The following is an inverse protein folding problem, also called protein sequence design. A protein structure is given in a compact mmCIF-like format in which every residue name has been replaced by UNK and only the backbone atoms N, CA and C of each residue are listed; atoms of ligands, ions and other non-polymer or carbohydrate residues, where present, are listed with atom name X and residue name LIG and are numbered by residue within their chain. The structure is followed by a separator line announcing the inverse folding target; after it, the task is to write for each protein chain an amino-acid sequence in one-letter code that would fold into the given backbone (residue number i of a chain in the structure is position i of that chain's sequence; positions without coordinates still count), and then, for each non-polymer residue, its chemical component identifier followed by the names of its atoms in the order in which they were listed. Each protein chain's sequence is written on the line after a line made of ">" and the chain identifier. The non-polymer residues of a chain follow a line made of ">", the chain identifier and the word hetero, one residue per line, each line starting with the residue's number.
data_IF_409929131110
#
_entry.id   IF_409929131110
#
_cell.length_a   1.000
_cell.length_b   1.000
_cell.length_c   1.000
_cell.angle_alpha   90.00
_cell.angle_beta   90.00
_cell.angle_gamma   90.00
#
_symmetry.space_group_name_H-M   'P 1'
#
loop_
_entity.id
_entity.type
_entity.pdbx_description
1 polymer ?
#
# COMPACT_ATOMS: atom_id res chain seq x y z
N UNK A 1 -9.88 -15.34 50.40
CA UNK A 1 -8.81 -15.17 48.95
C UNK A 1 -9.22 -13.36 49.06
N UNK A 2 -8.37 -12.20 48.96
CA UNK A 2 -8.96 -11.28 49.00
C UNK A 2 -7.82 -10.63 48.04
N UNK A 3 -8.57 -11.17 46.47
CA UNK A 3 -7.86 -10.40 45.40
C UNK A 3 -8.37 -9.03 45.18
N UNK A 4 -7.16 -8.37 45.30
CA UNK A 4 -7.74 -6.70 44.54
C UNK A 4 -8.51 -6.60 42.89
N UNK A 5 -9.72 -6.21 42.61
CA UNK A 5 -9.85 -6.12 41.54
C UNK A 5 -9.54 -4.72 40.78
N UNK A 6 -8.30 -5.32 39.63
CA UNK A 6 -7.24 -3.98 39.43
C UNK A 6 -8.17 -2.94 38.30
N UNK A 7 -9.49 -3.19 38.25
CA UNK A 7 -10.77 -2.32 37.13
C UNK A 7 -10.70 -3.16 35.78
N UNK A 8 -12.07 -2.66 35.55
CA UNK A 8 -12.49 -3.28 33.75
C UNK A 8 -11.56 -3.06 32.78
N UNK A 9 -10.61 -1.86 32.63
CA UNK A 9 -9.97 -1.53 31.02
C UNK A 9 -8.71 -3.32 31.65
N UNK A 10 -7.97 -2.85 32.88
CA UNK A 10 -6.77 -3.77 33.12
C UNK A 10 -7.38 -5.16 32.51
N UNK A 11 -7.99 -5.25 33.07
CA UNK A 11 -8.54 -7.28 33.37
C UNK A 11 -9.01 -7.29 31.67
N UNK A 12 -9.76 -6.44 31.06
CA UNK A 12 -9.36 -6.48 29.81
C UNK A 12 -8.58 -6.21 28.49
N UNK A 13 -7.52 -5.67 28.96
CA UNK A 13 -6.79 -5.78 28.05
C UNK A 13 -5.63 -7.08 28.32
N UNK A 14 -5.16 -7.47 29.55
CA UNK A 14 -5.01 -8.62 29.82
C UNK A 14 -5.25 -9.52 29.46
N UNK A 15 -7.01 -9.73 29.18
CA UNK A 15 -7.41 -11.38 28.59
C UNK A 15 -7.37 -11.20 27.17
N UNK A 16 -7.21 -10.14 26.61
CA UNK A 16 -6.75 -9.22 24.69
C UNK A 16 -5.82 -10.30 24.70
N UNK A 17 -4.66 -10.42 25.80
CA UNK A 17 -3.58 -10.84 25.49
C UNK A 17 -3.18 -12.05 25.28
N UNK A 18 -3.70 -12.40 26.49
CA UNK A 18 -3.31 -14.06 27.05
C UNK A 18 -4.19 -14.97 26.40
N UNK A 19 -5.67 -14.60 25.91
CA UNK A 19 -6.59 -15.29 25.24
C UNK A 19 -6.03 -15.93 24.04
N UNK A 20 -6.05 -17.70 23.50
CA UNK A 20 -5.91 -17.91 22.54
C UNK A 20 -7.22 -18.25 21.81
N UNK A 21 -8.12 -17.75 22.30
CA UNK A 21 -9.73 -17.65 20.92
C UNK A 21 -9.55 -16.57 20.43
N UNK A 22 -9.87 -16.78 19.11
CA UNK A 22 -9.80 -15.46 18.32
C UNK A 22 -11.21 -15.15 18.37
N UNK A 23 -12.63 -15.30 18.60
CA UNK A 23 -14.01 -15.29 18.89
C UNK A 23 -14.05 -13.65 19.93
N UNK A 24 -12.91 -14.78 21.39
CA UNK A 24 -13.03 -13.51 21.99
C UNK A 24 -12.35 -12.20 22.59
N UNK A 25 -10.95 -12.40 21.19
CA UNK A 25 -10.24 -11.32 20.80
C UNK A 25 -10.56 -10.86 20.13
N UNK A 26 -11.98 -10.95 19.20
CA UNK A 26 -12.80 -9.79 18.38
C UNK A 26 -13.96 -9.21 19.60
N UNK A 27 -14.38 -10.32 20.23
CA UNK A 27 -15.52 -9.50 21.46
C UNK A 27 -14.90 -8.29 21.78
N UNK A 28 -13.52 -8.84 22.24
CA UNK A 28 -12.99 -7.78 23.16
C UNK A 28 -12.29 -6.53 22.73
N UNK A 29 -12.05 -6.33 21.18
CA UNK A 29 -11.78 -6.00 20.16
C UNK A 29 -13.14 -4.86 20.11
N UNK A 30 -13.71 -5.11 20.07
CA UNK A 30 -14.93 -4.08 19.80
C UNK A 30 -15.37 -2.98 21.11
N UNK A 31 -14.25 -3.43 21.92
CA UNK A 31 -14.49 -2.14 23.33
C UNK A 31 -13.31 -1.06 22.86
N UNK A 32 -12.12 -1.61 22.04
CA UNK A 32 -10.84 -1.24 21.91
C UNK A 32 -11.11 -0.34 20.77
N UNK A 33 -9.95 1.28 20.73
CA UNK A 33 -10.20 2.20 19.81
C UNK A 33 -8.70 1.98 19.60
N UNK A 34 -8.18 1.95 17.80
CA UNK A 34 -7.02 2.06 16.92
C UNK A 34 -6.65 3.29 17.59
N UNK A 35 -5.64 4.04 18.21
CA UNK A 35 -4.63 5.31 18.29
C UNK A 35 -3.23 5.23 17.63
N UNK A 36 -2.79 6.07 17.34
CA UNK A 36 -1.64 6.37 16.67
C UNK A 36 -0.49 6.33 18.02
N UNK A 37 0.62 5.33 17.91
CA UNK A 37 1.56 4.84 19.00
C UNK A 37 1.89 7.05 19.31
N UNK A 38 2.32 6.73 20.69
CA UNK A 38 2.58 7.85 20.97
C UNK A 38 3.77 7.93 20.51
N UNK A 39 5.24 7.22 20.64
CA UNK A 39 6.25 7.02 20.61
C UNK A 39 6.96 7.41 18.77
N UNK A 40 5.97 7.12 17.91
CA UNK A 40 6.16 7.44 16.37
C UNK A 40 5.32 7.96 15.55
N UNK A 41 4.41 8.39 16.30
CA UNK A 41 3.19 8.76 15.60
C UNK A 41 2.10 8.61 14.71
N UNK A 42 2.36 7.05 14.93
CA UNK A 42 1.83 6.04 14.05
C UNK A 42 2.82 6.02 12.59
N UNK A 43 4.19 6.19 12.99
CA UNK A 43 5.02 5.85 11.39
C UNK A 43 5.34 4.76 11.36
N UNK A 44 5.60 4.04 12.61
CA UNK A 44 5.74 2.66 12.39
C UNK A 44 7.32 2.37 12.53
N UNK A 45 8.03 3.50 12.49
CA UNK A 45 9.55 3.25 11.88
C UNK A 45 10.24 4.73 13.30
N UNK A 46 11.42 3.60 13.43
CA UNK A 46 12.51 4.72 13.82
C UNK A 46 12.39 6.04 13.86
N UNK A 47 13.12 7.14 14.37
CA UNK A 47 13.65 8.42 13.72
C UNK A 47 14.65 8.59 12.79
N UNK A 48 15.64 7.84 13.27
CA UNK A 48 16.88 7.29 12.41
C UNK A 48 16.24 7.10 10.95
N UNK A 49 15.75 6.39 11.17
CA UNK A 49 15.23 5.63 9.72
C UNK A 49 14.27 6.52 8.82
N UNK A 50 13.59 7.31 9.59
CA UNK A 50 12.84 8.80 8.98
C UNK A 50 13.82 10.01 8.40
N UNK A 51 14.78 10.30 8.85
CA UNK A 51 15.71 10.57 8.50
C UNK A 51 16.31 10.58 7.12
N UNK A 52 16.44 9.70 6.84
CA UNK A 52 16.41 9.31 5.25
C UNK A 52 15.74 9.50 4.23
N UNK A 53 16.27 10.03 3.58
CA UNK A 53 15.30 11.19 2.61
C UNK A 53 15.89 11.12 0.86
N UNK A 54 14.90 10.42 0.11
CA UNK A 54 15.24 10.11 -1.13
C UNK A 54 14.49 11.70 -2.01
N UNK A 55 15.08 12.89 -2.78
CA UNK A 55 14.39 13.77 -3.33
C UNK A 55 13.48 14.13 -2.08
N UNK A 56 14.24 15.00 -0.93
CA UNK A 56 13.80 15.33 0.06
C UNK A 56 12.46 14.68 0.89
N UNK A 57 12.21 13.34 0.32
CA UNK A 57 10.85 12.74 1.16
C UNK A 57 11.38 11.79 1.90
N UNK A 58 10.93 11.27 3.15
CA UNK A 58 11.42 10.15 3.79
C UNK A 58 10.25 9.04 2.93
N UNK A 59 10.36 7.56 3.68
CA UNK A 59 9.51 6.57 3.42
C UNK A 59 7.56 6.98 3.50
N UNK A 60 7.98 7.74 4.99
CA UNK A 60 6.45 7.97 5.28
C UNK A 60 5.77 8.67 4.45
N UNK A 61 6.43 10.05 4.21
CA UNK A 61 5.78 10.68 3.01
C UNK A 61 5.24 10.29 2.04
N UNK A 62 6.74 9.37 1.35
CA UNK A 62 6.24 9.00 0.05
C UNK A 62 5.23 7.60 0.09
N UNK A 63 5.15 6.77 1.17
CA UNK A 63 4.01 5.75 1.42
C UNK A 63 2.17 6.90 1.20
N UNK A 64 2.63 7.69 2.18
CA UNK A 64 1.04 8.30 2.50
C UNK A 64 0.53 9.29 1.34
N UNK A 65 1.32 9.37 -0.09
CA UNK A 65 0.88 9.82 -0.95
C UNK A 65 -0.02 8.70 -1.80
N UNK A 66 -1.16 9.23 -2.95
CA UNK A 66 -1.77 8.38 -3.32
C UNK A 66 -0.77 7.65 -4.75
N UNK A 67 -1.00 6.52 -5.22
CA UNK A 67 -0.13 5.38 -5.86
C UNK A 67 -0.26 6.36 -7.47
N UNK A 68 -1.01 7.56 -7.87
CA UNK A 68 -0.61 8.62 -8.41
C UNK A 68 0.75 9.15 -8.55
N UNK A 69 0.81 9.68 -7.43
CA UNK A 69 1.34 10.68 -7.14
C UNK A 69 3.31 9.81 -6.87
N UNK A 70 2.82 8.97 -6.10
CA UNK A 70 4.59 7.85 -6.14
C UNK A 70 4.86 7.38 -7.07
N UNK A 71 4.13 7.21 -8.03
CA UNK A 71 4.29 7.33 -9.66
C UNK A 71 5.18 8.58 -9.96
N UNK A 72 4.28 9.78 -9.70
CA UNK A 72 5.69 10.75 -9.98
C UNK A 72 6.75 11.12 -9.56
N UNK A 73 6.68 10.75 -8.00
CA UNK A 73 7.70 10.78 -7.13
C UNK A 73 8.97 9.90 -7.93
N UNK A 74 8.43 8.81 -8.23
CA UNK A 74 9.87 7.19 -9.14
C UNK A 74 10.04 8.16 -10.28
N UNK A 75 9.61 8.75 -10.77
CA UNK A 75 9.88 9.49 -12.40
C UNK A 75 10.33 10.77 -12.21
N UNK A 76 10.28 11.38 -11.20
CA UNK A 76 11.42 12.66 -10.46
C UNK A 76 12.48 11.72 -10.14
N UNK A 77 12.47 10.78 -9.55
CA UNK A 77 14.04 9.65 -8.67
C UNK A 77 14.58 9.46 -10.25
N UNK A 78 13.96 9.19 -11.49
CA UNK A 78 14.60 8.40 -12.36
C UNK A 78 15.37 10.12 -13.36
N UNK A 79 14.27 11.26 -13.20
CA UNK A 79 14.80 12.32 -14.65
C UNK A 79 15.40 13.55 -13.32
N UNK A 80 15.36 13.78 -12.13
CA UNK A 80 16.22 14.67 -11.39
C UNK A 80 15.49 16.06 -11.25
N UNK A 81 13.93 15.61 -11.54
CA UNK A 81 13.82 16.82 -11.46
C UNK A 81 12.30 16.32 -10.85
N UNK A 82 11.48 16.78 -9.85
CA UNK A 82 9.95 16.83 -9.26
C UNK A 82 9.27 17.91 -9.41
N UNK A 83 8.02 17.27 -9.88
CA UNK A 83 7.41 18.54 -10.25
C UNK A 83 6.30 18.95 -8.98
N UNK A 84 6.29 18.54 -7.74
CA UNK A 84 5.62 18.48 -6.52
C UNK A 84 5.33 19.85 -6.68
N UNK A 85 3.80 20.43 -6.27
CA UNK A 85 3.67 21.43 -5.47
C UNK A 85 3.50 21.13 -4.24
N UNK A 86 4.21 21.56 -3.43
CA UNK A 86 4.25 21.43 -2.13
C UNK A 86 5.32 22.25 -1.29
N UNK A 87 5.41 23.55 -0.65
CA UNK A 87 6.30 24.18 0.53
C UNK A 87 7.20 23.16 1.10
N UNK A 88 8.06 22.32 0.27
CA UNK A 88 9.34 22.11 1.17
C UNK A 88 10.17 22.75 1.38
N UNK A 89 10.65 23.69 2.17
CA UNK A 89 11.65 24.61 2.51
C UNK A 89 12.68 24.77 0.93
N UNK A 90 12.88 25.41 0.86
CA UNK A 90 13.58 25.84 -0.38
C UNK A 90 14.99 25.47 -0.02
N UNK A 91 15.70 24.44 0.08
CA UNK A 91 16.84 23.63 -0.12
C UNK A 91 16.91 23.11 -1.84
N UNK A 92 17.77 23.27 -2.70
CA UNK A 92 17.39 22.64 -4.08
C UNK A 92 17.62 21.23 -3.56
N UNK A 93 16.62 20.43 -3.93
CA UNK A 93 16.67 19.04 -3.91
C UNK A 93 17.84 18.13 -4.97
N UNK A 94 18.93 18.02 -4.11
CA UNK A 94 20.15 17.14 -4.86
C UNK A 94 19.64 15.77 -5.31
N UNK A 95 19.78 15.79 -6.82
CA UNK A 95 19.48 14.65 -7.49
C UNK A 95 20.69 13.66 -7.01
N UNK A 96 19.66 12.09 -7.53
CA UNK A 96 20.68 10.66 -7.14
C UNK A 96 22.02 11.24 -7.78
N UNK A 97 22.63 10.81 -7.22
CA UNK A 97 24.34 11.21 -7.82
C UNK A 97 24.75 9.72 -8.64
N UNK A 98 25.43 8.97 -9.51
CA UNK A 98 25.66 8.29 -10.80
C UNK A 98 25.50 7.10 -9.54
N UNK A 99 26.47 6.89 -8.33
CA UNK A 99 26.00 5.34 -7.98
C UNK A 99 24.46 5.36 -7.24
N UNK A 100 24.08 6.09 -6.56
CA UNK A 100 23.02 6.21 -6.29
C UNK A 100 22.19 5.53 -7.71
N UNK A 101 22.14 6.22 -8.72
CA UNK A 101 20.97 5.81 -10.05
C UNK A 101 21.37 4.76 -10.00
N UNK A 102 22.58 4.23 -10.19
CA UNK A 102 23.05 2.59 -10.66
C UNK A 102 22.25 1.68 -9.97
N UNK A 103 22.65 2.01 -8.48
CA UNK A 103 21.40 1.52 -7.34
C UNK A 103 19.79 1.19 -7.55
N UNK A 104 19.48 2.80 -7.49
CA UNK A 104 18.10 3.13 -7.63
C UNK A 104 17.08 2.43 -9.31
N UNK A 105 18.40 2.30 -10.08
CA UNK A 105 17.58 1.68 -11.32
C UNK A 105 16.80 0.73 -11.29
N UNK A 106 16.91 -0.68 -10.81
CA UNK A 106 16.85 -1.94 -11.05
C UNK A 106 15.24 -2.16 -9.40
N UNK A 107 15.74 -0.55 -8.49
CA UNK A 107 14.44 -0.98 -7.34
C UNK A 107 13.45 -0.16 -8.29
N UNK A 108 13.59 0.73 -8.63
CA UNK A 108 12.46 2.02 -9.25
C UNK A 108 11.93 1.27 -10.85
N UNK A 109 12.68 0.71 -11.56
CA UNK A 109 11.42 0.15 -12.32
C UNK A 109 11.03 -0.90 -11.55
N UNK A 110 11.17 -1.85 -10.93
CA UNK A 110 10.01 -2.62 -9.97
C UNK A 110 9.11 -2.01 -9.23
N UNK A 111 9.35 -0.65 -8.79
CA UNK A 111 8.42 -0.09 -7.89
C UNK A 111 7.65 0.88 -9.28
N UNK A 112 7.78 1.24 -10.15
CA UNK A 112 7.00 1.92 -10.88
C UNK A 112 6.29 0.62 -11.91
N UNK A 113 6.92 -0.46 -12.01
CA UNK A 113 5.50 -1.59 -12.40
C UNK A 113 4.68 -2.05 -11.70
N UNK A 114 5.04 -2.39 -10.50
CA UNK A 114 4.11 -2.18 -9.34
C UNK A 114 3.18 -1.21 -9.14
N UNK A 115 3.32 -0.23 -8.83
CA UNK A 115 2.12 0.81 -8.70
C UNK A 115 1.76 1.38 -9.96
N UNK A 116 2.55 1.72 -11.44
CA UNK A 116 1.51 1.09 -12.58
C UNK A 116 0.38 0.53 -12.56
N UNK A 117 0.66 -0.99 -12.09
CA UNK A 117 -0.17 -1.89 -12.26
C UNK A 117 -1.23 -1.34 -11.88
N UNK A 118 -1.15 -0.72 -10.05
CA UNK A 118 -2.02 -0.25 -9.16
C UNK A 118 -2.58 0.65 -9.80
N UNK A 119 -2.42 1.61 -10.55
CA UNK A 119 -2.72 2.80 -10.96
C UNK A 119 -3.73 1.99 -12.34
N UNK A 120 -3.02 0.96 -13.25
CA UNK A 120 -4.18 0.57 -14.35
C UNK A 120 -5.47 -0.04 -14.22
N UNK A 121 -5.58 -0.86 -12.75
CA UNK A 121 -6.54 -1.15 -12.43
C UNK A 121 -7.89 -0.31 -11.30
N UNK A 122 -7.29 1.08 -11.57
CA UNK A 122 -8.30 1.90 -10.85
C UNK A 122 -7.41 2.22 -9.00
N UNK A 123 -6.68 1.61 -9.16
CA UNK A 123 -6.09 2.32 -7.33
C UNK A 123 -5.53 3.95 -7.92
N UNK A 124 -4.83 4.17 -8.69
CA UNK A 124 -4.68 5.34 -8.29
C UNK A 124 -4.88 6.49 -6.93
N UNK A 125 -6.16 6.63 -6.73
CA UNK A 125 -6.30 7.04 -5.46
C UNK A 125 -6.20 6.68 -4.35
N UNK A 126 -5.78 5.01 -4.36
CA UNK A 126 -5.18 4.67 -2.93
C UNK A 126 -4.09 4.96 -2.16
N UNK A 127 -3.07 5.27 -1.26
CA UNK A 127 -2.18 5.66 -0.46
C UNK A 127 -1.37 4.19 0.00
N UNK A 128 -0.12 3.58 -0.16
CA UNK A 128 0.35 2.58 0.46
C UNK A 128 0.49 2.35 1.87
N UNK A 129 -0.10 3.38 2.83
CA UNK A 129 0.02 3.29 4.19
C UNK A 129 -1.40 2.72 4.48
N UNK A 130 -2.43 2.84 3.30
CA UNK A 130 -3.71 2.42 4.14
C UNK A 130 -3.94 0.93 4.62
N UNK A 131 -4.60 1.23 5.85
CA UNK A 131 -4.82 -0.17 6.38
C UNK A 131 -5.27 -1.67 5.23
N UNK A 132 -5.03 -2.79 5.41
CA UNK A 132 -5.73 -3.86 4.61
C UNK A 132 -7.32 -3.64 5.28
N UNK A 133 -7.58 -3.13 6.65
CA UNK A 133 -9.04 -4.26 6.86
C UNK A 133 -9.96 -2.56 6.44
N UNK A 134 -9.30 -1.47 5.85
CA UNK A 134 -10.07 -0.34 5.35
C UNK A 134 -10.84 -0.26 4.18
N UNK A 135 -10.18 -1.72 3.79
CA UNK A 135 -9.90 -1.56 1.67
C UNK A 135 -11.45 -2.59 2.12
N UNK A 136 -12.32 -2.23 0.67
CA UNK A 136 -13.19 -2.25 0.00
C UNK A 136 -13.45 -3.85 -0.53
N UNK A 137 -14.30 -4.85 -0.92
CA UNK A 137 -13.74 -6.24 -1.36
C UNK A 137 -13.56 -6.14 -2.64
N UNK A 138 -13.41 -5.11 -3.28
CA UNK A 138 -13.61 -4.73 -4.46
C UNK A 138 -12.03 -4.68 -4.93
N UNK A 139 -11.36 -3.33 -3.96
CA UNK A 139 -9.96 -2.67 -3.72
C UNK A 139 -9.14 -3.92 -3.40
N UNK A 140 -9.53 -4.95 -2.54
CA UNK A 140 -8.57 -5.87 -1.98
C UNK A 140 -8.35 -6.95 -3.25
N UNK A 141 -9.63 -7.39 -4.08
CA UNK A 141 -9.47 -7.95 -4.94
C UNK A 141 -8.49 -7.44 -6.13
N UNK A 142 -8.46 -6.40 -6.84
CA UNK A 142 -7.35 -5.50 -7.32
C UNK A 142 -6.07 -5.57 -6.57
N UNK A 143 -5.96 -5.30 -5.76
CA UNK A 143 -4.27 -5.54 -5.13
C UNK A 143 -4.01 -7.13 -5.19
N UNK A 144 -4.70 -7.38 -5.20
CA UNK A 144 -4.77 -8.72 -5.07
C UNK A 144 -4.14 -9.58 -6.37
N UNK A 145 -4.51 -8.93 -7.49
CA UNK A 145 -4.55 -9.12 -9.13
C UNK A 145 -3.22 -8.41 -9.24
N UNK A 146 -2.68 -7.43 -8.66
CA UNK A 146 -1.43 -6.64 -8.70
C UNK A 146 -0.08 -6.98 -8.36
N UNK A 147 -0.56 -8.05 -7.17
CA UNK A 147 0.54 -8.49 -6.85
C UNK A 147 0.46 -10.18 -7.85
N UNK A 148 0.09 -10.60 -8.35
CA UNK A 148 -0.10 -11.89 -9.27
C UNK A 148 0.72 -11.45 -9.87
N UNK A 149 -0.06 -10.13 -11.14
CA UNK A 149 0.87 -9.76 -12.09
C UNK A 149 2.41 -9.44 -12.11
N UNK A 150 2.64 -8.75 -11.00
CA UNK A 150 4.02 -8.60 -11.04
C UNK A 150 5.23 -9.39 -10.63
N UNK A 151 4.88 -10.66 -10.77
CA UNK A 151 5.27 -11.91 -10.67
C UNK A 151 5.94 -12.31 -12.04
N UNK A 152 5.69 -11.77 -12.58
CA UNK A 152 5.93 -12.28 -14.29
C UNK A 152 5.28 -13.50 -14.51
N UNK A 153 4.22 -14.26 -13.57
CA UNK A 153 4.26 -15.75 -14.05
C UNK A 153 3.22 -15.97 -15.15
N UNK A 154 3.76 -16.81 -16.04
CA UNK A 154 3.23 -17.63 -17.06
C UNK A 154 2.57 -18.81 -17.37
N UNK A 155 1.19 -19.11 -17.55
CA UNK A 155 0.66 -20.30 -17.33
C UNK A 155 -0.33 -20.71 -16.32
N UNK A 156 -0.95 -19.34 -15.77
CA UNK A 156 -1.62 -18.98 -14.57
C UNK A 156 -2.96 -19.05 -15.04
N UNK A 157 -3.77 -19.95 -14.23
CA UNK A 157 -5.46 -19.47 -14.18
C UNK A 157 -5.64 -18.52 -13.16
N UNK A 158 -6.27 -17.17 -13.95
CA UNK A 158 -7.07 -16.43 -13.01
C UNK A 158 -8.12 -16.34 -13.20
N UNK A 159 -8.86 -16.54 -11.78
CA UNK A 159 -10.70 -16.54 -11.73
C UNK A 159 -10.77 -14.89 -10.84
N UNK A 160 -11.57 -14.52 -11.66
CA UNK A 160 -11.86 -13.20 -11.07
C UNK A 160 -13.52 -12.89 -11.13
N UNK A 161 -13.97 -12.78 -10.01
CA UNK A 161 -15.08 -12.54 -9.54
C UNK A 161 -15.94 -10.74 -8.96
N UNK A 162 -16.98 -11.02 -10.10
CA UNK A 162 -17.20 -9.60 -10.68
C UNK A 162 -16.00 -8.10 -10.09
N UNK A 163 -15.16 -8.44 -11.06
CA UNK A 163 -13.29 -7.39 -10.75
C UNK A 163 -14.11 -5.95 -11.39
N UNK A 164 -15.06 -5.71 -11.62
CA UNK A 164 -15.76 -4.45 -12.59
C UNK A 164 -16.63 -3.35 -11.00
N UNK A 165 -17.12 -4.46 -10.16
CA UNK A 165 -17.90 -3.73 -8.99
C UNK A 165 -17.06 -2.70 -8.11
N UNK A 166 -17.97 -1.68 -7.98
CA UNK A 166 -17.30 -0.40 -7.77
C UNK A 166 -16.30 0.45 -8.45
N UNK A 167 -16.29 0.36 -9.98
CA UNK A 167 -15.11 0.97 -10.82
C UNK A 167 -15.98 1.72 -11.21
N UNK A 168 -15.44 3.07 -12.04
CA UNK A 168 -16.13 4.04 -12.64
C UNK A 168 -16.09 3.36 -14.07
N UNK A 169 -17.08 3.77 -15.01
CA UNK A 169 -17.02 2.87 -16.59
C UNK A 169 -15.82 3.52 -16.75
N UNK A 170 -15.13 4.44 -16.88
CA UNK A 170 -13.34 4.63 -17.55
C UNK A 170 -12.64 3.92 -16.87
N UNK A 171 -12.84 3.12 -16.15
CA UNK A 171 -11.72 2.56 -15.39
C UNK A 171 -11.89 0.96 -15.83
N UNK A 172 -12.86 0.83 -15.64
CA UNK A 172 -13.48 -0.31 -16.90
C UNK A 172 -12.94 -0.80 -17.86
N UNK A 173 -12.23 0.00 -18.58
CA UNK A 173 -11.46 -0.44 -19.99
C UNK A 173 -10.19 -0.13 -19.69
N UNK A 174 -9.83 0.40 -19.07
CA UNK A 174 -8.13 -0.20 -18.27
C UNK A 174 -8.16 -1.46 -17.64
N UNK A 175 -9.21 -1.82 -16.50
CA UNK A 175 -8.84 -3.03 -15.88
C UNK A 175 -9.26 -4.26 -16.81
N UNK A 176 -10.54 -4.00 -18.27
CA UNK A 176 -10.18 -4.98 -19.17
C UNK A 176 -8.97 -5.22 -19.81
N UNK A 177 -8.25 -3.90 -20.25
CA UNK A 177 -7.22 -3.75 -20.82
C UNK A 177 -6.59 -4.52 -20.13
N UNK A 178 -5.95 -4.72 -19.12
CA UNK A 178 -5.22 -5.47 -18.31
C UNK A 178 -5.14 -6.71 -18.23
N UNK A 179 -6.67 -7.11 -18.06
CA UNK A 179 -7.20 -8.53 -17.59
C UNK A 179 -6.61 -9.36 -19.28
N UNK A 180 -6.29 -8.03 -20.40
CA UNK A 180 -6.52 -8.76 -21.79
C UNK A 180 -4.80 -9.11 -21.86
N UNK A 181 -3.89 -8.22 -21.16
CA UNK A 181 -2.50 -8.50 -21.26
C UNK A 181 -2.16 -9.38 -21.08
N UNK A 182 -2.74 -9.67 -19.22
CA UNK A 182 -2.52 -11.02 -18.74
C UNK A 182 -2.26 -12.54 -19.96
N UNK A 183 -3.57 -12.23 -20.44
CA UNK A 183 -4.29 -13.39 -21.17
C UNK A 183 -2.92 -13.41 -22.22
N UNK A 184 -2.63 -12.36 -22.49
CA UNK A 184 -1.73 -12.07 -23.82
C UNK A 184 -0.09 -12.87 -24.01
N UNK A 185 0.11 -12.64 -22.65
CA UNK A 185 1.49 -13.25 -21.90
C UNK A 185 1.15 -14.97 -21.62
N UNK A 186 0.03 -14.82 -21.84
CA UNK A 186 0.26 -16.84 -21.91
C UNK A 186 -0.48 -17.16 -21.09
N UNK A 187 -1.39 -16.47 -19.86
CA UNK A 187 -2.28 -16.98 -18.92
C UNK A 187 -3.92 -17.26 -19.52
N UNK A 188 -4.40 -17.61 -18.44
CA UNK A 188 -5.75 -18.10 -18.55
C UNK A 188 -6.88 -17.37 -17.63
N UNK A 189 -7.63 -16.36 -18.44
CA UNK A 189 -8.43 -15.37 -17.30
C UNK A 189 -9.55 -15.94 -17.60
N UNK A 190 -10.38 -16.18 -16.10
CA UNK A 190 -11.96 -16.57 -16.16
C UNK A 190 -12.68 -15.16 -15.50
N UNK A 191 -13.51 -15.13 -16.17
CA UNK A 191 -14.37 -13.34 -15.32
C UNK A 191 -15.68 -13.77 -15.44
N UNK A 192 -16.56 -13.84 -14.07
CA UNK A 192 -17.52 -13.57 -14.03
C UNK A 192 -17.89 -12.40 -13.58
N UNK A 193 -19.29 -12.13 -14.47
CA UNK A 193 -19.86 -10.51 -13.63
C UNK A 193 -21.52 -10.69 -13.79
#
# INVERSE_FOLDING_TARGET
>A
WNTAFDGVIPNMERRHVDTESDSVRDDIARYMTQRACASCGGARLKPEVLAVTVLGMNVMEVTGQSVENALRWVEACRTAVWPGEGEHSGDAVDPLNNREQSIATQILKEVEARLGFLSRVGLDYLTLDRAAATLSGGEGQRIRLATQIGSGLMGVLYVCDEPSVGLHPADNDRLIGTLKNLRDVGNTVLIVE
#
